data_IF_033424319157
#
_entry.id   IF_033424319157
#
_cell.length_a   1.000
_cell.length_b   1.000
_cell.length_c   1.000
_cell.angle_alpha   90.00
_cell.angle_beta   90.00
_cell.angle_gamma   90.00
#
_symmetry.space_group_name_H-M   'P 1'
#
loop_
_entity.id
_entity.type
_entity.pdbx_description
1 polymer ?
#
# COMPACT_ATOMS: atom_id res chain seq x y z
N UNK A 1 2.01 11.24 16.54
CA UNK A 1 3.17 11.05 15.50
C UNK A 1 2.58 12.14 14.66
N UNK A 2 3.53 12.72 13.90
CA UNK A 2 3.56 13.36 12.61
C UNK A 2 2.14 13.18 11.62
N UNK A 3 1.21 14.47 11.05
CA UNK A 3 0.53 13.56 9.89
C UNK A 3 0.94 14.34 8.47
N UNK A 4 1.46 13.14 7.90
CA UNK A 4 1.51 13.22 6.22
C UNK A 4 0.95 12.96 5.16
N UNK A 5 0.82 14.35 4.40
CA UNK A 5 -0.63 14.70 3.40
C UNK A 5 -0.28 14.57 1.82
N UNK A 6 -0.28 13.53 1.19
CA UNK A 6 -0.07 13.75 -0.35
C UNK A 6 -1.02 14.30 -0.79
N UNK A 7 -0.75 15.91 -1.48
CA UNK A 7 -1.21 16.68 -1.91
C UNK A 7 -1.95 16.25 -3.64
N UNK A 8 -1.98 14.56 -4.50
CA UNK A 8 -2.01 14.87 -5.05
C UNK A 8 -1.09 14.90 -6.11
N UNK A 9 -1.33 16.55 -6.91
CA UNK A 9 -0.17 16.59 -7.76
C UNK A 9 0.89 17.80 -7.33
N UNK A 10 0.55 18.29 -6.09
CA UNK A 10 1.91 19.40 -5.85
C UNK A 10 2.49 18.76 -4.51
N UNK A 11 3.14 18.05 -4.32
CA UNK A 11 4.21 17.13 -3.24
C UNK A 11 3.63 16.69 -2.49
N UNK A 12 4.16 17.07 -1.13
CA UNK A 12 4.04 16.49 0.19
C UNK A 12 3.64 17.75 1.02
N UNK A 13 3.13 17.63 2.09
CA UNK A 13 3.23 18.07 3.45
C UNK A 13 3.13 17.35 4.84
N UNK A 14 3.96 17.83 6.01
CA UNK A 14 3.95 17.07 6.79
C UNK A 14 3.16 18.06 8.22
N UNK A 15 2.34 17.96 9.06
CA UNK A 15 1.86 18.96 9.78
C UNK A 15 2.72 18.23 11.59
N UNK A 16 3.25 19.01 12.01
CA UNK A 16 3.99 18.74 12.87
C UNK A 16 2.89 18.54 14.30
N UNK A 17 3.17 17.18 14.91
CA UNK A 17 2.83 17.04 16.56
C UNK A 17 2.81 18.05 17.47
N UNK A 18 2.18 18.64 18.41
CA UNK A 18 2.33 19.34 19.05
C UNK A 18 2.00 19.08 20.72
N UNK A 19 1.49 18.21 20.71
CA UNK A 19 0.73 17.16 21.95
C UNK A 19 -1.02 17.52 21.56
N UNK A 20 -1.45 16.91 22.94
CA UNK A 20 -3.12 17.17 23.26
C UNK A 20 -3.49 17.97 23.85
N UNK A 21 -4.66 18.47 23.62
CA UNK A 21 -5.72 19.20 24.42
C UNK A 21 -5.93 18.65 25.96
N UNK A 22 -6.70 19.64 26.47
CA UNK A 22 -7.16 19.06 28.04
C UNK A 22 -8.64 17.68 27.57
N UNK A 23 -8.80 17.13 26.43
CA UNK A 23 -9.69 16.34 26.03
C UNK A 23 -9.27 15.57 25.67
N UNK A 24 -7.97 15.14 25.36
CA UNK A 24 -6.75 14.46 24.55
C UNK A 24 -6.90 13.93 23.44
N UNK A 25 -7.48 15.40 22.21
CA UNK A 25 -7.79 15.56 21.03
C UNK A 25 -6.20 16.19 20.90
N UNK A 26 -5.53 15.24 19.44
CA UNK A 26 -4.00 15.85 18.59
C UNK A 26 -4.10 16.81 18.29
N UNK A 27 -3.60 17.50 18.89
CA UNK A 27 -3.00 19.38 17.97
C UNK A 27 -1.98 19.21 17.13
N UNK A 28 -2.37 19.74 15.72
CA UNK A 28 -1.29 19.53 14.96
C UNK A 28 -1.13 21.27 14.52
N UNK A 29 0.44 21.51 14.01
CA UNK A 29 0.67 23.21 13.69
C UNK A 29 0.02 22.75 12.17
N UNK A 30 -0.64 23.17 11.90
CA UNK A 30 -1.37 23.93 10.56
C UNK A 30 -0.48 25.08 9.71
N UNK A 31 -0.17 25.95 11.20
CA UNK A 31 0.28 27.32 10.38
C UNK A 31 1.97 27.15 10.02
N UNK A 32 2.80 26.50 10.35
CA UNK A 32 3.83 25.92 10.16
C UNK A 32 4.39 24.66 9.36
N UNK A 33 3.57 24.61 8.36
CA UNK A 33 3.47 23.05 7.22
C UNK A 33 4.54 23.01 6.26
N UNK A 34 5.32 21.76 7.22
CA UNK A 34 6.81 21.44 5.60
C UNK A 34 6.41 21.16 4.59
N UNK A 35 6.66 21.55 3.28
CA UNK A 35 6.77 21.22 1.76
C UNK A 35 7.63 20.35 1.79
N UNK A 36 7.10 19.45 1.05
CA UNK A 36 8.43 18.47 -0.20
C UNK A 36 7.64 18.76 -1.14
N UNK A 37 8.59 18.65 -1.96
CA UNK A 37 8.48 18.48 -3.58
C UNK A 37 7.71 16.99 -4.26
N UNK A 38 7.50 17.47 -5.19
CA UNK A 38 6.66 16.17 -5.98
C UNK A 38 7.72 15.24 -6.40
N UNK A 39 8.02 13.98 -5.91
CA UNK A 39 8.97 13.34 -6.48
C UNK A 39 8.80 12.41 -7.66
N UNK A 40 10.05 12.88 -8.09
CA UNK A 40 9.64 12.41 -10.19
C UNK A 40 8.76 11.33 -10.22
N UNK A 41 9.07 10.24 -9.78
CA UNK A 41 8.53 9.24 -9.79
C UNK A 41 7.31 9.30 -10.05
N UNK A 42 6.52 10.20 -9.71
CA UNK A 42 5.14 10.06 -9.44
C UNK A 42 4.27 11.25 -10.39
N UNK A 43 3.44 10.93 -11.04
CA UNK A 43 2.35 12.59 -11.70
C UNK A 43 1.27 12.48 -10.26
N UNK A 44 1.08 11.38 -9.68
CA UNK A 44 0.04 11.64 -8.60
C UNK A 44 0.44 10.62 -7.65
N UNK A 45 -0.13 11.21 -6.44
CA UNK A 45 0.34 10.17 -5.21
C UNK A 45 -0.82 9.95 -4.58
N UNK A 46 -1.08 9.05 -4.49
CA UNK A 46 -2.25 8.18 -3.84
C UNK A 46 -2.04 7.44 -2.41
N UNK A 47 -0.78 7.41 -1.82
CA UNK A 47 -0.63 6.91 -0.37
C UNK A 47 0.46 7.08 -0.18
N UNK A 48 0.69 7.50 0.99
CA UNK A 48 2.05 7.80 2.18
C UNK A 48 2.31 6.56 2.94
N UNK A 49 2.89 6.10 3.29
CA UNK A 49 3.22 5.52 4.80
C UNK A 49 4.31 6.03 5.38
N UNK A 50 4.95 7.04 6.52
CA UNK A 50 6.40 6.97 6.99
C UNK A 50 6.52 6.13 8.23
N UNK A 51 8.00 5.72 7.99
CA UNK A 51 7.81 4.49 9.33
C UNK A 51 9.25 5.83 10.00
N UNK A 52 8.72 6.19 11.42
CA UNK A 52 9.79 7.34 11.67
C UNK A 52 11.06 6.81 12.57
N UNK A 53 11.19 5.17 13.12
CA UNK A 53 12.20 4.17 13.49
C UNK A 53 13.36 4.48 12.11
N UNK A 54 13.18 4.58 11.09
CA UNK A 54 13.95 4.15 10.12
C UNK A 54 14.13 5.42 8.95
N UNK A 55 13.47 6.88 9.60
CA UNK A 55 13.57 7.99 8.52
C UNK A 55 13.18 7.41 7.37
N UNK A 56 12.14 6.62 7.01
CA UNK A 56 11.60 6.16 5.65
C UNK A 56 10.14 6.53 5.31
N UNK A 57 10.28 6.99 4.07
CA UNK A 57 8.75 7.09 3.78
C UNK A 57 8.43 6.18 2.03
N UNK A 58 7.74 5.71 2.55
CA UNK A 58 7.11 4.72 1.24
C UNK A 58 5.46 5.68 0.40
N UNK A 59 5.86 6.12 -0.62
CA UNK A 59 4.98 6.54 -1.47
C UNK A 59 4.44 5.48 -3.13
N UNK A 60 3.33 5.31 -2.44
CA UNK A 60 2.26 5.03 -4.14
C UNK A 60 1.56 6.29 -4.67
N UNK A 61 1.66 5.60 -6.34
CA UNK A 61 1.09 6.66 -6.93
C UNK A 61 1.05 5.95 -8.58
N UNK A 62 0.92 7.24 -9.08
CA UNK A 62 0.47 7.04 -10.85
C UNK A 62 1.58 7.33 -11.35
N UNK A 63 2.26 6.63 -11.80
CA UNK A 63 3.61 7.12 -12.88
C UNK A 63 3.63 8.38 -14.10
N UNK A 64 4.64 8.97 -14.35
CA UNK A 64 4.14 10.14 -15.29
C UNK A 64 4.05 9.23 -16.85
N UNK A 65 4.57 8.13 -16.95
CA UNK A 65 4.54 7.40 -17.69
C UNK A 65 2.87 6.26 -17.89
N UNK A 66 2.44 6.46 -16.84
CA UNK A 66 0.96 5.60 -17.00
C UNK A 66 -0.18 6.41 -17.50
N UNK A 67 -0.79 5.59 -18.70
CA UNK A 67 -1.53 6.32 -19.63
C UNK A 67 -2.65 6.15 -19.43
N UNK A 68 -3.51 4.88 -18.66
CA UNK A 68 -5.02 4.96 -18.32
C UNK A 68 -5.85 5.80 -17.36
N UNK A 69 -7.02 5.76 -17.29
CA UNK A 69 -7.61 6.40 -15.89
C UNK A 69 -7.43 5.61 -14.77
N UNK A 70 -7.12 6.05 -13.73
CA UNK A 70 -6.77 5.92 -12.56
C UNK A 70 -8.40 5.59 -12.37
N UNK A 71 -8.71 4.47 -10.71
CA UNK A 71 -10.09 4.58 -10.24
C UNK A 71 -9.53 4.90 -8.67
N UNK A 72 -10.95 4.93 -8.73
CA UNK A 72 -11.30 5.73 -6.66
C UNK A 72 -10.42 4.70 -6.12
N UNK A 73 -9.62 5.28 -5.10
CA UNK A 73 -9.08 4.67 -3.43
C UNK A 73 -8.24 3.83 -4.25
N UNK A 74 -7.58 3.74 -5.77
CA UNK A 74 -6.42 3.01 -6.05
C UNK A 74 -5.16 3.60 -5.66
N UNK A 75 -3.99 2.54 -5.19
CA UNK A 75 -2.56 2.97 -4.73
C UNK A 75 -1.85 3.07 -5.76
N UNK A 76 -2.48 2.87 -7.00
CA UNK A 76 -1.81 4.01 -8.24
C UNK A 76 -0.56 2.86 -8.71
N UNK A 77 0.36 3.08 -10.14
CA UNK A 77 0.92 1.59 -10.64
C UNK A 77 2.25 1.40 -10.62
N UNK A 78 2.47 2.08 -8.91
CA UNK A 78 4.24 2.43 -8.65
C UNK A 78 4.49 2.48 -7.33
N UNK A 79 5.29 2.34 -6.67
CA UNK A 79 5.21 2.42 -5.31
C UNK A 79 6.91 2.99 -4.89
N UNK A 80 7.42 3.76 -4.55
CA UNK A 80 8.46 4.15 -4.15
C UNK A 80 9.13 3.72 -2.45
N UNK A 81 10.43 3.32 -2.18
CA UNK A 81 10.77 3.58 -1.06
C UNK A 81 11.81 4.85 -0.62
N UNK A 82 11.90 5.69 0.16
CA UNK A 82 12.70 6.93 0.33
C UNK A 82 13.55 6.66 1.91
N UNK A 83 14.52 6.43 1.83
CA UNK A 83 15.18 6.59 3.58
C UNK A 83 15.90 8.02 3.56
N UNK A 84 16.07 8.49 4.87
CA UNK A 84 16.72 9.66 5.44
C UNK A 84 15.71 11.33 4.99
N UNK A 85 14.55 10.66 4.65
CA UNK A 85 13.56 11.53 4.14
C UNK A 85 13.13 12.98 5.00
N UNK A 86 13.40 12.85 6.64
CA UNK A 86 13.63 14.32 7.17
C UNK A 86 14.40 15.32 6.72
N UNK A 87 15.79 14.70 5.92
CA UNK A 87 16.83 15.90 5.75
C UNK A 87 17.11 15.57 4.64
N UNK A 88 17.26 14.45 3.91
CA UNK A 88 18.05 14.37 2.65
C UNK A 88 17.18 13.34 2.07
N UNK A 89 16.06 13.33 1.31
CA UNK A 89 15.55 11.87 0.74
C UNK A 89 16.40 11.62 -0.02
N UNK A 90 16.71 10.25 0.17
CA UNK A 90 17.28 9.27 -0.84
C UNK A 90 16.27 8.19 -1.47
N UNK A 91 16.13 8.01 -2.63
CA UNK A 91 15.45 6.85 -3.18
C UNK A 91 16.40 5.47 -3.01
N UNK A 92 15.50 4.26 -2.26
CA UNK A 92 16.36 3.37 -1.59
C UNK A 92 15.52 2.24 -2.40
N UNK A 93 14.09 2.03 -3.16
CA UNK A 93 13.65 0.78 -3.84
C UNK A 93 12.51 1.74 -4.51
N UNK A 94 12.12 0.61 -5.61
CA UNK A 94 11.04 1.16 -6.17
C UNK A 94 10.33 -0.30 -7.18
N UNK A 95 9.33 -0.52 -6.89
CA UNK A 95 8.55 -1.60 -7.66
C UNK A 95 7.47 -0.78 -8.58
N UNK A 96 7.45 -1.53 -9.25
CA UNK A 96 6.15 -1.54 -10.14
C UNK A 96 5.05 -2.71 -10.60
N UNK A 97 3.90 -1.79 -10.07
CA UNK A 97 2.56 -2.62 -8.98
C UNK A 97 1.79 -2.91 -10.68
N UNK A 98 1.67 -4.66 -10.35
CA UNK A 98 0.82 -4.93 -11.87
C UNK A 98 -0.06 -4.37 -11.08
N UNK A 99 -0.62 -3.80 -12.72
CA UNK A 99 -1.96 -2.80 -12.66
C UNK A 99 -2.71 -3.57 -14.39
N UNK A 100 -3.52 -4.60 -14.03
CA UNK A 100 -4.11 -5.02 -15.32
C UNK A 100 -5.64 -4.33 -15.19
N UNK A 101 -6.11 -3.65 -16.93
CA UNK A 101 -6.97 -3.13 -17.32
C UNK A 101 -7.74 -3.71 -18.47
N UNK A 102 -6.48 -4.62 -19.13
CA UNK A 102 -7.46 -4.86 -20.20
C UNK A 102 -7.47 -6.47 -20.28
N UNK A 103 -8.99 -7.17 -19.85
CA UNK A 103 -8.98 -8.02 -20.95
C UNK A 103 -11.05 -8.13 -21.00
N UNK A 104 -10.99 -8.01 -22.29
CA UNK A 104 -12.52 -8.27 -22.46
C UNK A 104 -13.01 -9.77 -21.86
N UNK A 105 -14.19 -9.69 -21.08
CA UNK A 105 -14.64 -10.88 -20.32
C UNK A 105 -14.08 -11.17 -19.16
N UNK A 106 -13.04 -10.04 -18.47
CA UNK A 106 -12.44 -10.42 -17.47
C UNK A 106 -11.77 -9.40 -16.63
N UNK A 107 -12.88 -8.68 -15.63
CA UNK A 107 -12.32 -7.52 -14.96
C UNK A 107 -11.26 -7.11 -14.33
N UNK A 108 -10.78 -5.78 -14.00
CA UNK A 108 -9.65 -5.73 -14.23
C UNK A 108 -8.77 -5.64 -12.71
N UNK A 109 -7.64 -6.42 -12.59
CA UNK A 109 -6.93 -6.57 -11.03
C UNK A 109 -6.34 -5.33 -11.24
N UNK A 110 -7.34 -4.35 -9.94
CA UNK A 110 -6.86 -2.92 -9.49
C UNK A 110 -6.48 -2.83 -7.96
N UNK A 111 -4.99 -2.59 -7.77
CA UNK A 111 -4.26 -2.22 -6.72
C UNK A 111 -5.06 -1.09 -5.30
N UNK A 112 -6.07 -1.66 -4.66
CA UNK A 112 -6.40 -1.24 -3.98
C UNK A 112 -6.11 -0.75 -2.68
N UNK A 113 -5.25 -1.22 -1.81
CA UNK A 113 -4.79 -1.65 -0.25
C UNK A 113 -3.07 -1.96 -0.96
N UNK A 114 -2.80 -1.37 0.26
CA UNK A 114 -1.11 -1.61 0.34
C UNK A 114 -0.64 -1.90 1.94
N UNK A 115 -0.15 -2.22 2.78
CA UNK A 115 0.89 -2.94 3.79
C UNK A 115 2.44 -2.88 3.40
N UNK A 116 3.02 -2.61 4.30
CA UNK A 116 4.28 -2.37 4.44
C UNK A 116 5.09 -3.08 5.71
N UNK A 117 6.21 -3.84 5.51
CA UNK A 117 7.05 -4.08 6.18
C UNK A 117 8.65 -4.13 6.12
N UNK A 118 9.24 -3.04 6.27
CA UNK A 118 10.70 -2.92 5.79
C UNK A 118 10.87 -3.03 4.53
N UNK A 119 11.12 -4.21 4.11
CA UNK A 119 11.45 -4.10 2.28
C UNK A 119 10.60 -4.70 1.66
N UNK A 120 9.26 -5.75 2.35
CA UNK A 120 8.44 -5.78 1.55
C UNK A 120 6.70 -5.24 1.44
N UNK A 121 6.53 -5.30 0.19
CA UNK A 121 5.34 -4.36 0.16
C UNK A 121 4.17 -5.37 -0.73
N UNK A 122 3.26 -5.44 0.58
CA UNK A 122 2.04 -5.81 0.41
C UNK A 122 0.76 -5.45 -0.35
N UNK A 123 0.93 -6.18 -1.83
CA UNK A 123 -0.48 -5.29 -2.25
C UNK A 123 -1.54 -6.25 -2.34
N UNK A 124 -2.67 -5.54 -1.75
CA UNK A 124 -4.48 -6.11 -1.83
C UNK A 124 -4.83 -5.68 -3.12
N UNK A 125 -5.51 -6.49 -4.06
CA UNK A 125 -6.32 -6.06 -4.97
C UNK A 125 -7.66 -6.55 -5.21
N UNK A 126 -8.32 -5.44 -5.66
CA UNK A 126 -10.33 -5.53 -6.05
C UNK A 126 -9.97 -6.52 -7.49
N UNK A 127 -10.23 -7.69 -7.09
CA UNK A 127 -10.84 -8.37 -8.41
C UNK A 127 -12.11 -9.08 -8.29
N UNK A 128 -12.78 -9.17 -9.40
CA UNK A 128 -14.16 -9.61 -9.61
C UNK A 128 -14.40 -10.84 -10.31
N UNK A 129 -12.84 -11.94 -10.05
CA UNK A 129 -12.72 -13.27 -10.39
C UNK A 129 -14.45 -13.74 -9.45
N UNK A 130 -15.63 -14.26 -10.62
CA UNK A 130 -16.64 -15.29 -9.35
C UNK A 130 -16.00 -16.15 -9.01
N UNK A 131 -16.79 -16.57 -7.94
CA UNK A 131 -15.75 -17.87 -6.96
C UNK A 131 -15.36 -19.24 -7.27
N UNK A 132 -15.68 -19.03 -8.34
CA UNK A 132 -15.79 -20.49 -9.50
C UNK A 132 -14.77 -20.59 -10.35
N UNK A 133 -13.55 -18.93 -10.95
CA UNK A 133 -12.48 -18.75 -11.71
C UNK A 133 -11.35 -19.77 -11.51
N UNK A 134 -10.69 -20.60 -11.78
CA UNK A 134 -9.63 -21.91 -11.79
C UNK A 134 -8.73 -20.51 -12.07
N UNK A 135 -8.76 -19.15 -12.54
CA UNK A 135 -7.35 -18.18 -12.72
C UNK A 135 -7.64 -16.96 -11.67
N UNK A 136 -8.46 -17.58 -10.76
CA UNK A 136 -8.52 -16.43 -9.80
C UNK A 136 -7.47 -15.77 -9.20
N UNK A 137 -7.39 -14.49 -9.58
CA UNK A 137 -6.05 -13.50 -9.37
C UNK A 137 -5.93 -13.63 -7.51
N UNK A 138 -4.80 -13.77 -7.51
CA UNK A 138 -4.24 -13.36 -5.98
C UNK A 138 -4.27 -12.26 -5.54
N UNK A 139 -5.30 -12.34 -4.33
CA UNK A 139 -5.52 -10.95 -3.46
C UNK A 139 -4.62 -10.37 -2.86
N UNK A 140 -3.73 -10.90 -2.85
CA UNK A 140 -2.54 -10.40 -2.12
C UNK A 140 -1.34 -10.48 -3.41
N UNK A 141 -0.80 -9.90 -3.53
CA UNK A 141 0.71 -9.83 -4.34
C UNK A 141 1.72 -9.09 -3.26
N UNK A 142 3.04 -9.86 -3.17
CA UNK A 142 4.57 -9.19 -2.22
C UNK A 142 5.20 -8.84 -3.11
N UNK A 143 5.74 -7.73 -3.44
CA UNK A 143 6.83 -7.10 -3.71
C UNK A 143 7.79 -7.01 -3.10
N UNK A 144 9.32 -7.00 -3.24
CA UNK A 144 10.59 -6.67 -2.95
C UNK A 144 10.97 -5.20 -3.16
N UNK A 145 11.02 -4.26 -2.10
CA UNK A 145 11.68 -2.85 -2.81
C UNK A 145 12.89 -3.14 -3.48
N UNK A 146 14.04 -3.61 -2.57
CA UNK A 146 15.43 -4.21 -3.46
C UNK A 146 15.66 -4.33 -4.77
N UNK A 147 14.86 -5.28 -5.07
CA UNK A 147 14.74 -6.13 -6.86
C UNK A 147 13.70 -5.56 -7.43
N UNK A 148 12.60 -4.75 -6.94
CA UNK A 148 11.63 -3.96 -7.90
C UNK A 148 10.87 -5.38 -8.48
N UNK A 149 11.10 -6.78 -7.66
CA UNK A 149 9.92 -7.92 -8.62
C UNK A 149 8.79 -8.46 -7.33
N UNK A 150 7.79 -8.94 -8.04
CA UNK A 150 6.81 -9.50 -7.15
C UNK A 150 7.29 -11.03 -6.78
N UNK A 151 7.58 -11.38 -5.42
CA UNK A 151 7.96 -12.73 -4.78
C UNK A 151 7.17 -13.34 -4.26
N UNK A 152 5.88 -13.03 -4.03
CA UNK A 152 5.14 -14.00 -3.43
C UNK A 152 3.49 -13.59 -4.63
N UNK A 153 2.91 -14.66 -3.98
CA UNK A 153 1.25 -14.30 -4.16
C UNK A 153 -0.20 -14.90 -3.24
N UNK A 154 -0.66 -14.71 -2.34
CA UNK A 154 -1.43 -14.58 -1.15
C UNK A 154 -2.76 -14.88 -1.27
N UNK A 155 -2.97 -16.13 -1.22
CA UNK A 155 -4.90 -16.37 -1.91
C UNK A 155 -5.45 -17.38 -0.09
N UNK A 156 -6.63 -17.28 -0.05
CA UNK A 156 -6.98 -17.89 0.87
C UNK A 156 -6.79 -19.31 0.84
N UNK A 157 -6.33 -19.75 2.10
CA UNK A 157 -6.07 -21.27 2.25
C UNK A 157 -7.16 -22.02 2.41
N UNK A 158 -7.52 -23.59 2.72
CA UNK A 158 -8.58 -24.42 2.86
C UNK A 158 -9.46 -24.20 4.24
N UNK A 159 -8.96 -23.65 4.90
CA UNK A 159 -9.38 -23.15 6.46
C UNK A 159 -10.89 -22.26 6.20
N UNK A 160 -10.72 -21.46 5.21
CA UNK A 160 -11.93 -20.47 4.28
C UNK A 160 -12.56 -21.07 3.50
N UNK A 161 -12.26 -22.49 2.77
CA UNK A 161 -13.08 -22.92 1.81
C UNK A 161 -12.32 -22.57 0.28
N UNK A 162 -11.11 -22.18 0.36
CA UNK A 162 -10.14 -21.26 -0.63
C UNK A 162 -10.96 -20.07 -1.10
N UNK A 163 -11.81 -19.41 -0.54
CA UNK A 163 -12.88 -18.33 -0.35
C UNK A 163 -12.47 -16.86 0.50
N UNK A 164 -12.57 -15.87 -1.02
CA UNK A 164 -12.37 -14.42 -0.13
C UNK A 164 -12.93 -13.43 -0.91
N UNK A 165 -13.64 -12.48 -0.39
CA UNK A 165 -13.93 -11.41 -0.82
C UNK A 165 -13.29 -10.53 -1.90
N UNK A 166 -13.76 -9.32 -1.77
CA UNK A 166 -13.15 -7.94 -2.42
C UNK A 166 -12.20 -7.55 -1.46
N UNK A 167 -11.42 -6.93 -1.52
CA UNK A 167 -10.52 -5.97 -0.72
C UNK A 167 -10.69 -4.72 -0.93
N UNK A 168 -11.55 -4.42 -1.16
CA UNK A 168 -12.64 -2.99 -1.83
C UNK A 168 -11.98 -1.38 -0.97
N UNK A 169 -11.64 -1.82 -0.11
CA UNK A 169 -11.57 -0.75 0.87
C UNK A 169 -9.99 -0.01 0.79
N UNK A 170 -9.67 1.41 0.67
CA UNK A 170 -8.25 2.18 0.88
C UNK A 170 -7.02 1.36 1.62
N UNK A 171 -7.67 0.82 3.08
CA UNK A 171 -6.69 0.24 4.15
C UNK A 171 -7.12 -0.58 4.63
N UNK A 172 -7.32 -1.68 3.37
CA UNK A 172 -7.89 -3.28 3.97
C UNK A 172 -6.58 -4.34 4.49
N UNK A 173 -5.95 -3.72 4.34
CA UNK A 173 -4.26 -4.61 4.46
C UNK A 173 -3.56 -4.04 5.88
N UNK A 174 -3.06 -5.03 6.27
CA UNK A 174 -2.25 -4.90 7.68
C UNK A 174 -1.10 -5.64 8.43
N UNK A 175 0.00 -5.46 8.18
CA UNK A 175 1.13 -6.38 8.28
C UNK A 175 1.92 -5.95 9.68
N UNK A 176 1.97 -7.32 10.37
CA UNK A 176 2.46 -7.25 11.52
C UNK A 176 3.80 -8.36 11.38
N UNK A 177 5.22 -7.83 11.65
CA UNK A 177 6.65 -8.73 11.00
C UNK A 177 6.87 -9.56 13.07
N UNK A 178 7.17 -10.77 13.11
CA UNK A 178 7.12 -11.35 14.11
C UNK A 178 8.46 -11.32 14.61
N UNK A 179 8.94 -12.00 15.79
CA UNK A 179 10.52 -11.83 16.01
C UNK A 179 10.89 -12.72 15.21
N UNK A 180 10.08 -14.52 14.79
CA UNK A 180 10.48 -15.60 14.38
C UNK A 180 11.03 -15.67 12.83
N UNK A 181 10.54 -14.10 12.37
CA UNK A 181 10.63 -13.80 11.02
C UNK A 181 9.37 -13.85 10.01
N UNK A 182 8.33 -14.42 10.73
CA UNK A 182 6.86 -14.65 9.88
C UNK A 182 6.71 -13.42 10.06
N UNK A 183 5.61 -12.81 8.97
CA UNK A 183 4.37 -11.73 9.34
C UNK A 183 3.30 -12.19 9.24
N UNK A 184 2.71 -11.74 10.18
CA UNK A 184 0.81 -11.91 10.00
C UNK A 184 0.46 -10.55 9.12
N UNK A 185 -0.25 -11.01 8.39
CA UNK A 185 -1.00 -10.07 7.28
C UNK A 185 -2.82 -10.07 7.51
N UNK A 186 -3.46 -9.30 8.13
CA UNK A 186 -4.69 -8.86 8.17
C UNK A 186 -5.13 -8.66 6.35
N UNK A 187 -6.43 -9.08 6.29
CA UNK A 187 -7.05 -8.30 5.08
C UNK A 187 -8.72 -8.24 5.15
N UNK A 188 -8.72 -6.85 5.47
CA UNK A 188 -10.37 -7.01 5.87
C UNK A 188 -11.00 -6.98 4.04
N UNK A 189 -12.25 -8.19 4.05
CA UNK A 189 -12.82 -8.37 2.81
C UNK A 189 -14.71 -8.04 2.85
N UNK A 190 -14.70 -7.14 2.66
CA UNK A 190 -16.06 -6.56 2.22
C UNK A 190 -17.19 -7.81 1.80
N UNK A 191 -17.26 -8.50 0.67
CA UNK A 191 -18.04 -9.29 0.34
C UNK A 191 -18.65 -10.28 1.14
N UNK A 192 -17.73 -10.80 1.80
CA UNK A 192 -18.36 -12.07 3.26
C UNK A 192 -18.04 -11.84 4.02
N UNK A 193 -17.95 -10.36 4.28
CA UNK A 193 -17.98 -9.59 6.01
C UNK A 193 -16.99 -9.89 6.90
N UNK A 194 -15.49 -10.57 6.05
CA UNK A 194 -14.86 -11.40 7.11
C UNK A 194 -13.51 -10.58 7.39
N UNK A 195 -12.84 -10.93 8.27
CA UNK A 195 -11.05 -10.24 8.35
C UNK A 195 -10.35 -11.56 8.17
N UNK A 196 -9.36 -11.76 7.40
CA UNK A 196 -8.36 -12.56 6.99
C UNK A 196 -7.03 -12.35 7.97
N UNK A 197 -6.55 -13.59 8.57
CA UNK A 197 -5.46 -13.68 8.85
C UNK A 197 -4.30 -14.41 8.20
N UNK A 198 -3.51 -13.96 7.50
CA UNK A 198 -2.51 -15.33 6.93
C UNK A 198 -1.23 -15.04 8.04
N UNK A 199 -0.70 -15.96 8.16
CA UNK A 199 0.36 -16.38 8.57
C UNK A 199 1.25 -17.24 7.80
N UNK A 200 2.39 -15.77 6.88
CA UNK A 200 3.39 -16.43 5.64
C UNK A 200 4.48 -16.22 6.59
N UNK A 201 5.85 -16.98 6.10
CA UNK A 201 6.64 -16.64 5.95
C UNK A 201 7.34 -16.15 4.71
N UNK A 202 8.25 -14.92 4.42
CA UNK A 202 8.42 -14.87 3.10
C UNK A 202 10.12 -15.22 2.93
N UNK A 203 10.62 -15.87 2.12
CA UNK A 203 12.05 -16.43 2.09
C UNK A 203 12.64 -15.76 0.96
N UNK A 204 13.87 -14.92 1.98
CA UNK A 204 14.72 -13.95 0.93
C UNK A 204 14.94 -14.10 -0.06
#
# INVERSE_FOLDING_TARGET
>A
GNIWIGTSTNGIKKLSFKGFDSYGSPIYDINNQQSFDMPKEFKIIQRLEYHPKTDTMYIAGYSPTFDKRGDWGLIGNRAVKYINWSKAPQKAGEVVIAYNQKSEGVRPDLPKSMAISGDYLFVGYVDNSYEKDPNRYAKVRVYDFRTGQEIAKINPGPEVKSTTGWLDVPMALRVVRRKNGEYLLFAEEDFYAKALMYRIKIDP
#
